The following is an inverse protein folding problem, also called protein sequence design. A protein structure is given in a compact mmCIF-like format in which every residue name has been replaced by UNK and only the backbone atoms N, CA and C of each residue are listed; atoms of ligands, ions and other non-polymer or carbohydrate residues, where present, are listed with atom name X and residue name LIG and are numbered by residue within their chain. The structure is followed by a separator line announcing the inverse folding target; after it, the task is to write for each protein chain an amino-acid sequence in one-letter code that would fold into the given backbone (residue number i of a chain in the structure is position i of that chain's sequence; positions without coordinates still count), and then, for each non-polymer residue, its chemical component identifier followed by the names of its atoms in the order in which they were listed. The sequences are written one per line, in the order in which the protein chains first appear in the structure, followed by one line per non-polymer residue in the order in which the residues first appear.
data_IF_234066723328
#
_entry.id   IF_234066723328
#
_cell.length_a   1.000
_cell.length_b   1.000
_cell.length_c   1.000
_cell.angle_alpha   90.00
_cell.angle_beta   90.00
_cell.angle_gamma   90.00
#
_symmetry.space_group_name_H-M   'P 1'
#
loop_
_entity.id
_entity.type
_entity.pdbx_description
1 polymer ?
#
# COMPACT_ATOMS: atom_id res chain seq x y z
N UNK A 1 6.13 -23.00 9.32
CA UNK A 1 5.78 -22.01 9.26
C UNK A 1 6.55 -21.73 8.22
N UNK A 2 5.42 -21.55 7.00
CA UNK A 2 6.04 -20.73 5.67
C UNK A 2 5.92 -19.55 5.71
N UNK A 3 6.97 -18.51 5.33
CA UNK A 3 6.68 -16.55 5.94
C UNK A 3 5.84 -17.15 4.46
N UNK A 4 4.38 -16.56 4.49
CA UNK A 4 3.75 -15.89 3.72
C UNK A 4 4.61 -14.86 3.35
N UNK A 5 5.11 -14.63 2.26
CA UNK A 5 5.93 -13.67 1.71
C UNK A 5 5.42 -12.11 1.80
N UNK A 6 6.29 -11.80 2.79
CA UNK A 6 5.90 -9.82 3.04
C UNK A 6 6.23 -9.43 2.03
N UNK A 7 5.77 -9.03 1.46
CA UNK A 7 5.13 -7.79 0.32
C UNK A 7 5.48 -6.37 1.15
N UNK A 8 6.46 -5.59 0.15
CA UNK A 8 6.74 -4.32 0.53
C UNK A 8 7.04 -3.82 -0.19
N UNK A 9 6.14 -2.33 -0.24
CA UNK A 9 5.47 -1.42 -1.10
C UNK A 9 6.65 -0.68 -1.57
N UNK A 10 6.84 -0.31 -2.51
CA UNK A 10 8.30 0.82 -2.86
C UNK A 10 7.54 1.57 -4.02
N UNK A 11 7.16 2.58 -3.71
CA UNK A 11 6.72 4.12 -4.55
C UNK A 11 7.99 4.06 -5.32
N UNK A 12 7.64 4.35 -6.43
CA UNK A 12 8.67 4.61 -7.77
C UNK A 12 9.36 5.98 -7.27
N UNK A 13 8.75 7.31 -6.82
CA UNK A 13 8.90 8.23 -6.64
C UNK A 13 10.18 8.18 -5.59
N UNK A 14 10.19 7.39 -4.82
CA UNK A 14 11.15 6.90 -3.58
C UNK A 14 12.38 6.69 -4.51
N UNK A 15 12.53 5.99 -5.40
CA UNK A 15 13.89 5.81 -5.73
C UNK A 15 14.25 7.00 -7.08
N UNK A 16 15.42 7.00 -6.68
CA UNK A 16 16.88 7.86 -7.13
C UNK A 16 17.35 6.76 -8.05
N UNK A 17 17.64 7.18 -9.49
CA UNK A 17 18.69 5.85 -10.22
C UNK A 17 19.97 7.21 -9.93
N UNK A 18 20.89 6.04 -9.50
CA UNK A 18 21.89 6.50 -9.37
C UNK A 18 23.26 6.04 -10.53
N UNK A 19 22.61 5.90 -11.32
CA UNK A 19 23.59 4.75 -12.86
C UNK A 19 23.07 5.57 -13.93
N UNK A 20 23.49 6.01 -14.51
CA UNK A 20 23.69 6.53 -16.10
C UNK A 20 24.00 5.04 -17.14
N UNK A 21 23.45 4.28 -17.96
CA UNK A 21 23.43 3.51 -19.21
C UNK A 21 24.37 2.33 -18.55
N UNK A 22 23.46 1.30 -18.22
CA UNK A 22 24.14 0.09 -17.96
C UNK A 22 24.29 -0.33 -19.29
N UNK A 23 25.74 -0.93 -19.53
CA UNK A 23 26.32 -1.92 -20.18
C UNK A 23 25.37 -3.21 -20.26
N UNK A 24 24.78 -3.67 -19.23
CA UNK A 24 24.57 -4.99 -18.04
C UNK A 24 22.78 -4.90 -17.85
N UNK A 25 22.29 -4.30 -18.47
CA UNK A 25 20.39 -4.19 -18.85
C UNK A 25 19.99 -4.04 -16.86
N UNK A 26 20.82 -3.57 -16.04
CA UNK A 26 20.84 -3.00 -15.08
C UNK A 26 20.67 -2.32 -14.38
N UNK A 27 19.65 -1.46 -13.74
CA UNK A 27 19.19 -0.37 -13.36
C UNK A 27 19.88 -0.07 -12.00
N UNK A 28 20.82 0.54 -11.15
CA UNK A 28 21.11 0.64 -10.32
C UNK A 28 20.18 1.93 -9.32
N UNK A 29 19.58 1.97 -8.00
CA UNK A 29 19.17 2.81 -7.52
C UNK A 29 19.27 3.17 -6.47
N UNK A 30 19.23 4.19 -5.30
CA UNK A 30 19.11 4.54 -4.00
C UNK A 30 17.58 4.84 -3.86
N UNK A 31 17.67 4.16 -2.56
CA UNK A 31 16.19 4.26 -1.75
C UNK A 31 16.68 4.62 -0.27
N UNK A 32 15.73 5.68 0.36
CA UNK A 32 15.79 6.08 1.63
C UNK A 32 14.66 5.18 2.15
N UNK A 33 15.34 4.35 3.15
CA UNK A 33 15.25 3.55 3.99
C UNK A 33 14.43 3.79 5.46
N UNK A 34 14.48 4.77 6.11
CA UNK A 34 13.87 5.22 6.93
C UNK A 34 12.26 5.56 6.07
N UNK A 35 11.51 5.90 5.26
CA UNK A 35 10.99 7.00 4.91
C UNK A 35 10.11 5.43 3.79
N UNK A 36 10.95 4.65 3.40
CA UNK A 36 10.34 2.72 3.22
C UNK A 36 9.86 1.93 4.44
N UNK A 37 10.65 1.87 5.62
CA UNK A 37 9.49 1.97 6.47
C UNK A 37 8.71 2.36 7.17
N UNK A 38 8.58 3.85 6.65
CA UNK A 38 7.38 4.17 7.26
C UNK A 38 5.97 3.91 6.02
N UNK A 39 6.18 3.73 5.27
CA UNK A 39 5.06 3.49 4.33
C UNK A 39 5.20 2.05 4.27
N UNK A 40 6.03 1.18 4.99
CA UNK A 40 5.32 -0.12 5.22
C UNK A 40 5.20 -0.56 6.29
N UNK A 41 5.15 0.57 7.27
CA UNK A 41 4.92 0.58 9.04
C UNK A 41 3.87 -0.73 8.79
N UNK A 42 3.64 -1.62 9.81
CA UNK A 42 2.18 -2.36 10.42
C UNK A 42 1.33 -1.71 10.63
N UNK A 43 0.42 -1.27 10.49
CA UNK A 43 -0.48 -0.78 11.02
C UNK A 43 -1.55 -1.53 11.92
N UNK A 44 -1.75 -1.19 12.98
CA UNK A 44 -2.76 -1.62 14.28
C UNK A 44 -4.24 -1.54 14.07
N UNK A 45 -5.01 -2.16 14.28
CA UNK A 45 -6.13 -2.37 14.34
C UNK A 45 -6.76 -1.02 14.81
N UNK A 46 -6.09 -0.23 15.76
CA UNK A 46 -7.11 0.77 16.06
C UNK A 46 -6.35 1.92 14.87
N UNK A 47 -5.08 2.24 14.19
CA UNK A 47 -5.54 2.93 13.22
C UNK A 47 -6.32 2.77 12.41
N UNK A 48 -6.31 1.35 11.45
CA UNK A 48 -7.60 1.22 10.78
C UNK A 48 -9.21 1.81 11.01
N UNK A 49 -9.19 1.35 12.22
CA UNK A 49 -11.02 1.84 13.01
C UNK A 49 -10.69 3.61 13.03
N UNK A 50 -9.52 4.12 13.04
CA UNK A 50 -9.48 5.45 13.31
C UNK A 50 -9.62 6.00 11.67
N UNK A 51 -8.86 5.46 11.09
CA UNK A 51 -9.38 5.82 9.11
C UNK A 51 -10.69 5.78 8.87
N UNK A 52 -11.56 4.42 9.10
CA UNK A 52 -12.20 4.12 8.80
C UNK A 52 -13.63 5.16 9.68
N UNK A 53 -13.56 5.06 11.12
CA UNK A 53 -13.94 6.70 11.54
C UNK A 53 -13.74 8.22 10.85
N UNK A 54 -12.74 8.67 10.10
CA UNK A 54 -12.63 9.51 9.46
C UNK A 54 -13.45 9.21 8.23
N UNK A 55 -12.84 8.05 7.38
CA UNK A 55 -13.76 8.19 6.02
C UNK A 55 -15.47 8.01 6.22
N UNK A 56 -15.74 7.41 7.21
CA UNK A 56 -17.62 7.71 7.82
C UNK A 56 -17.92 9.07 8.22
N UNK A 57 -17.23 10.03 8.44
CA UNK A 57 -17.25 11.39 9.12
C UNK A 57 -17.35 12.29 7.93
N UNK A 58 -16.25 11.41 6.92
CA UNK A 58 -15.93 12.28 5.45
C UNK A 58 -17.20 12.26 4.18
N UNK A 59 -18.31 11.15 4.90
CA UNK A 59 -19.14 10.72 3.74
C UNK A 59 -18.71 9.49 2.80
N UNK A 60 -17.39 9.14 3.34
CA UNK A 60 -16.46 8.60 2.03
C UNK A 60 -16.73 7.19 2.51
N UNK A 61 -18.20 6.85 2.41
CA UNK A 61 -18.55 5.38 2.75
C UNK A 61 -19.76 4.61 1.59
N UNK A 62 -20.12 3.73 1.42
CA UNK A 62 -21.13 2.99 0.75
C UNK A 62 -21.91 2.09 1.99
N UNK A 63 -23.06 2.51 1.66
CA UNK A 63 -24.01 1.39 2.34
C UNK A 63 -24.61 0.24 1.49
N UNK A 64 -24.85 -0.89 2.04
CA UNK A 64 -25.36 -1.92 0.91
C UNK A 64 -26.61 -2.59 1.50
N UNK A 65 -27.74 -2.59 1.04
CA UNK A 65 -29.20 -2.69 1.63
C UNK A 65 -29.12 -4.46 1.59
N UNK A 66 -28.44 -5.17 0.88
CA UNK A 66 -28.42 -6.61 1.43
C UNK A 66 -26.31 -7.30 0.89
N UNK A 67 -26.22 -8.51 1.35
CA UNK A 67 -25.40 -8.87 0.62
C UNK A 67 -24.73 -9.32 -0.77
N UNK A 68 -26.07 -9.29 -1.70
CA UNK A 68 -25.71 -9.50 -2.87
C UNK A 68 -25.48 -8.68 -3.69
N UNK A 69 -25.67 -7.63 -3.49
CA UNK A 69 -25.40 -6.03 -3.86
C UNK A 69 -24.20 -5.58 -3.66
N UNK A 70 -23.56 -5.69 -2.47
CA UNK A 70 -21.72 -5.80 -2.12
C UNK A 70 -21.20 -6.61 -3.15
N UNK A 71 -21.42 -7.80 -2.48
CA UNK A 71 -20.59 -9.00 -3.61
C UNK A 71 -20.36 -8.53 -5.26
N UNK A 72 -21.74 -8.09 -5.63
CA UNK A 72 -21.52 -7.84 -7.16
C UNK A 72 -20.97 -6.37 -7.32
N UNK A 73 -20.78 -5.17 -6.51
CA UNK A 73 -19.45 -4.51 -6.44
C UNK A 73 -18.34 -4.52 -6.13
N UNK A 74 -17.65 -5.43 -5.74
CA UNK A 74 -16.28 -6.07 -6.02
C UNK A 74 -15.65 -6.19 -7.15
N UNK A 75 -14.70 -5.48 -7.33
CA UNK A 75 -13.47 -5.87 -8.66
C UNK A 75 -13.08 -7.32 -8.78
N UNK A 76 -13.66 -7.49 -10.08
CA UNK A 76 -13.52 -9.45 -10.64
C UNK A 76 -12.22 -9.11 -10.69
#
# INVERSE_FOLDING_TARGET
MNPQGATINIPLSAVRCVSGKPKDKRVMCEIDVEQLRMINEPQTIDELLAAADFDIAAGNYKEYASMDAFISDLPK
#
